data_IF_734062385531
#
_entry.id   IF_734062385531
#
_cell.length_a   1.000
_cell.length_b   1.000
_cell.length_c   1.000
_cell.angle_alpha   90.00
_cell.angle_beta   90.00
_cell.angle_gamma   90.00
#
_symmetry.space_group_name_H-M   'P 1'
#
loop_
_entity.id
_entity.type
_entity.pdbx_description
1 polymer ?
#
# COMPACT_ATOMS: atom_id res chain seq x y z
N UNK A 1 -2.86 9.86 -31.26
CA UNK A 1 -3.15 10.73 -30.42
C UNK A 1 -3.13 11.01 -29.19
N UNK A 2 -2.33 11.39 -28.46
CA UNK A 2 -1.62 11.68 -26.86
C UNK A 2 -3.18 12.59 -26.02
N UNK A 3 -3.35 11.57 -25.22
CA UNK A 3 -4.11 11.77 -24.02
C UNK A 3 -3.92 13.10 -23.25
N UNK A 4 -3.20 14.10 -24.13
CA UNK A 4 -3.38 15.66 -23.27
C UNK A 4 -5.22 15.62 -22.73
N UNK A 5 -5.27 16.01 -21.00
CA UNK A 5 -6.22 16.63 -21.00
C UNK A 5 -6.13 18.07 -20.80
N UNK A 6 -7.17 19.54 -21.28
CA UNK A 6 -6.77 20.67 -21.65
C UNK A 6 -6.34 21.19 -20.07
N UNK A 7 -6.61 20.62 -18.68
CA UNK A 7 -6.18 20.59 -17.83
C UNK A 7 -4.46 20.77 -17.63
N UNK A 8 -3.95 19.62 -17.99
CA UNK A 8 -2.46 19.14 -18.34
C UNK A 8 -1.93 21.14 -18.99
N UNK A 9 -2.58 21.13 -20.03
CA UNK A 9 -1.85 22.29 -20.61
C UNK A 9 -2.31 23.61 -19.78
N UNK A 10 -3.19 23.69 -18.84
CA UNK A 10 -2.97 25.04 -18.12
C UNK A 10 -1.94 25.19 -16.70
N UNK A 11 -1.27 23.86 -16.43
CA UNK A 11 -0.32 23.51 -15.33
C UNK A 11 1.06 24.13 -15.98
N UNK A 12 0.90 23.85 -17.33
CA UNK A 12 1.87 23.98 -18.10
C UNK A 12 2.32 25.78 -18.41
N UNK A 13 1.47 26.32 -18.61
CA UNK A 13 1.29 27.49 -19.16
C UNK A 13 1.88 28.46 -17.64
N UNK A 14 1.38 27.91 -16.82
CA UNK A 14 0.74 28.79 -15.60
C UNK A 14 2.18 28.54 -14.47
N UNK A 15 3.20 27.40 -14.74
CA UNK A 15 4.14 27.10 -13.61
C UNK A 15 5.58 27.34 -14.23
N UNK A 16 6.04 27.85 -15.55
CA UNK A 16 7.11 28.23 -16.34
C UNK A 16 8.11 26.28 -15.69
N UNK A 17 9.29 27.14 -16.89
CA UNK A 17 10.19 26.04 -17.02
C UNK A 17 11.02 25.46 -15.47
N UNK A 18 10.32 26.35 -14.22
CA UNK A 18 11.69 26.77 -13.10
C UNK A 18 11.33 25.44 -12.28
N UNK A 19 10.22 24.87 -12.33
CA UNK A 19 10.11 23.12 -11.71
C UNK A 19 11.47 22.70 -11.99
N UNK A 20 12.03 22.42 -10.89
CA UNK A 20 13.13 21.50 -11.43
C UNK A 20 12.61 20.19 -11.71
N UNK A 21 13.03 19.63 -12.78
CA UNK A 21 12.68 18.15 -12.73
C UNK A 21 12.55 17.09 -11.11
N UNK A 22 11.42 17.71 -10.65
CA UNK A 22 11.29 16.79 -9.31
C UNK A 22 10.48 15.64 -9.64
N UNK A 23 11.06 15.06 -9.11
CA UNK A 23 10.03 13.07 -9.18
C UNK A 23 8.79 13.24 -8.89
N UNK A 24 7.86 13.23 -9.97
CA UNK A 24 7.05 13.77 -9.51
C UNK A 24 5.73 12.23 -8.78
N UNK A 25 6.85 11.48 -8.54
CA UNK A 25 6.60 9.93 -7.33
C UNK A 25 6.45 10.80 -5.76
N UNK A 26 7.17 12.24 -5.67
CA UNK A 26 7.46 12.34 -4.26
C UNK A 26 6.96 13.84 -3.68
N UNK A 27 6.36 14.52 -4.85
CA UNK A 27 5.57 16.06 -4.11
C UNK A 27 4.34 15.43 -3.98
N UNK A 28 3.64 16.20 -2.70
CA UNK A 28 2.58 16.45 -2.40
C UNK A 28 1.53 17.19 -3.15
N UNK A 29 1.47 17.06 -4.34
CA UNK A 29 0.74 17.56 -5.73
C UNK A 29 -0.20 16.51 -6.26
N UNK A 30 -1.23 17.31 -6.08
CA UNK A 30 -2.69 16.64 -7.12
C UNK A 30 -2.03 16.19 -8.39
N UNK A 31 -1.87 14.98 -9.21
CA UNK A 31 -1.54 15.33 -10.32
C UNK A 31 -3.08 14.87 -10.92
N UNK A 32 -3.06 15.65 -12.10
CA UNK A 32 -4.60 16.22 -12.97
C UNK A 32 -5.01 14.67 -12.77
N UNK A 33 -4.16 13.59 -13.09
CA UNK A 33 -4.73 12.57 -13.01
C UNK A 33 -4.79 11.32 -12.19
N UNK A 34 -4.65 11.94 -10.93
CA UNK A 34 -5.71 11.71 -9.18
C UNK A 34 -6.73 11.65 -9.29
N UNK A 35 -7.58 12.54 -9.97
CA UNK A 35 -8.89 12.44 -9.64
C UNK A 35 -9.37 10.86 -10.40
N UNK A 36 -10.19 11.01 -8.86
CA UNK A 36 -11.21 9.86 -8.54
C UNK A 36 -11.24 8.92 -9.81
N UNK A 37 -11.62 7.67 -8.77
CA UNK A 37 -11.27 6.77 -9.76
C UNK A 37 -12.39 6.62 -11.48
N UNK A 38 -12.51 6.30 -12.20
CA UNK A 38 -13.21 7.00 -13.50
C UNK A 38 -14.22 5.85 -12.77
N UNK A 39 -15.73 6.89 -12.76
CA UNK A 39 -16.89 5.55 -12.70
C UNK A 39 -17.27 5.02 -13.88
N UNK A 40 -16.32 4.91 -14.66
CA UNK A 40 -16.63 3.92 -15.71
C UNK A 40 -16.10 2.55 -14.89
N UNK A 41 -16.76 1.26 -15.74
CA UNK A 41 -16.27 0.25 -15.55
C UNK A 41 -15.20 -0.25 -16.18
N UNK A 42 -14.08 -1.09 -16.05
CA UNK A 42 -12.97 -1.12 -17.35
C UNK A 42 -13.73 -1.80 -18.20
N UNK A 43 -13.08 -2.12 -19.59
CA UNK A 43 -13.76 -2.73 -20.81
C UNK A 43 -12.85 -3.81 -21.04
N UNK A 44 -11.73 -3.96 -20.62
CA UNK A 44 -10.78 -4.78 -20.54
C UNK A 44 -9.90 -4.95 -19.38
N UNK A 45 -9.18 -5.86 -19.37
CA UNK A 45 -7.92 -6.39 -18.02
C UNK A 45 -7.38 -5.62 -17.67
N UNK A 46 -6.40 -4.61 -19.17
CA UNK A 46 -5.48 -4.14 -18.97
C UNK A 46 -5.60 -3.01 -18.21
N UNK A 47 -6.48 -2.08 -18.52
CA UNK A 47 -7.75 -1.15 -18.20
C UNK A 47 -7.77 -1.43 -16.84
N UNK A 48 -8.04 -2.34 -16.18
CA UNK A 48 -8.25 -2.64 -14.73
C UNK A 48 -7.51 -2.85 -13.98
N UNK A 49 -6.45 -3.90 -14.35
CA UNK A 49 -4.64 -3.57 -13.63
C UNK A 49 -4.04 -1.73 -13.94
N UNK A 50 -4.36 -1.09 -15.15
CA UNK A 50 -3.61 0.32 -14.97
C UNK A 50 -4.61 0.96 -14.03
N UNK A 51 -5.82 0.83 -13.73
CA UNK A 51 -6.29 1.46 -12.66
C UNK A 51 -6.13 0.77 -10.97
N UNK A 52 -5.59 -0.59 -11.04
CA UNK A 52 -4.78 -0.89 -9.26
C UNK A 52 -3.55 -0.10 -9.60
N UNK A 53 -3.04 -0.24 -10.27
CA UNK A 53 -1.58 0.64 -10.19
C UNK A 53 -1.25 1.84 -10.21
N UNK A 54 -2.43 2.61 -10.32
CA UNK A 54 -2.69 4.34 -10.19
C UNK A 54 -3.03 4.40 -8.75
N UNK A 55 -4.09 2.96 -7.83
CA UNK A 55 -4.11 3.39 -6.91
C UNK A 55 -3.03 2.98 -5.97
N UNK A 56 -1.96 2.43 -6.07
CA UNK A 56 -1.12 1.29 -5.41
C UNK A 56 -0.38 2.88 -5.57
N UNK A 57 0.19 3.28 -6.66
CA UNK A 57 1.09 4.43 -6.54
C UNK A 57 0.48 5.53 -5.35
N UNK A 58 -0.66 5.89 -5.43
CA UNK A 58 -1.44 6.91 -4.53
C UNK A 58 -1.24 6.68 -3.57
N UNK A 59 -1.01 5.27 -2.71
CA UNK A 59 -1.12 4.62 -1.77
C UNK A 59 -0.02 4.88 -1.32
N UNK A 60 0.96 4.50 -2.19
CA UNK A 60 2.57 4.93 -1.36
C UNK A 60 2.91 6.47 -1.53
N UNK A 61 2.54 7.69 -2.24
CA UNK A 61 2.94 8.57 -1.82
C UNK A 61 2.18 9.04 -0.26
N UNK A 62 0.95 8.82 -0.10
CA UNK A 62 0.17 9.00 0.80
C UNK A 62 0.44 8.47 1.97
N UNK A 63 1.12 7.42 2.20
CA UNK A 63 1.73 6.00 2.82
C UNK A 63 2.78 7.30 4.81
N UNK A 64 3.54 8.04 4.09
CA UNK A 64 4.38 8.82 5.16
C UNK A 64 3.16 9.53 6.12
N UNK A 65 2.22 10.37 5.21
CA UNK A 65 0.65 10.93 6.00
C UNK A 65 0.42 9.93 6.46
N UNK A 66 0.00 8.70 5.95
CA UNK A 66 -1.25 7.40 7.28
C UNK A 66 -0.25 7.22 8.38
N UNK A 67 0.87 6.97 8.10
CA UNK A 67 1.74 6.71 9.13
C UNK A 67 1.81 7.72 10.40
N UNK A 68 1.86 8.51 9.93
CA UNK A 68 2.27 9.76 10.31
C UNK A 68 0.99 10.58 11.76
N UNK A 69 -0.10 10.46 10.69
CA UNK A 69 -1.42 10.97 11.14
C UNK A 69 -2.09 9.54 12.17
N UNK A 70 -1.91 8.65 11.65
CA UNK A 70 -2.42 7.45 12.67
C UNK A 70 -1.80 7.36 13.67
N UNK A 71 -0.52 7.84 13.92
CA UNK A 71 0.23 7.52 15.07
C UNK A 71 1.03 6.25 15.10
N UNK A 72 1.28 5.33 13.60
CA UNK A 72 1.22 4.00 13.63
C UNK A 72 3.20 3.66 13.45
N UNK A 73 3.73 5.20 13.95
CA UNK A 73 5.64 5.31 14.03
C UNK A 73 5.88 3.91 14.76
N UNK A 74 4.88 4.04 16.06
CA UNK A 74 5.47 2.66 16.80
C UNK A 74 5.26 1.46 16.40
N UNK A 75 4.36 0.82 15.32
CA UNK A 75 4.63 -0.32 14.91
C UNK A 75 5.06 -0.58 13.63
N UNK A 76 5.18 0.75 12.71
CA UNK A 76 5.45 0.26 11.02
C UNK A 76 6.26 1.96 10.72
N UNK A 77 7.80 1.58 10.16
CA UNK A 77 7.93 2.56 8.71
C UNK A 77 7.31 3.09 7.77
N UNK A 78 7.30 3.85 6.93
CA UNK A 78 6.98 3.87 6.13
C UNK A 78 7.09 3.19 4.86
N UNK A 79 8.45 2.88 4.85
CA UNK A 79 9.08 1.96 4.11
C UNK A 79 8.34 0.79 4.00
N UNK A 80 8.44 0.24 5.32
CA UNK A 80 8.01 -1.44 5.83
C UNK A 80 6.45 -1.56 5.37
N UNK A 81 6.14 -0.58 5.58
CA UNK A 81 4.06 -0.12 5.42
C UNK A 81 4.29 -0.24 3.78
N UNK A 82 4.88 0.25 2.54
CA UNK A 82 4.80 0.18 1.63
C UNK A 82 5.07 -1.26 1.34
N UNK A 83 5.90 -1.78 1.77
CA UNK A 83 6.55 -3.26 1.53
C UNK A 83 5.16 -4.18 1.64
N UNK A 84 4.61 -4.12 2.79
CA UNK A 84 3.42 -4.84 3.04
C UNK A 84 2.23 -4.74 2.53
N UNK A 85 1.78 -3.36 1.92
CA UNK A 85 0.93 -3.08 1.01
C UNK A 85 1.39 -3.89 -0.42
N UNK A 86 2.42 -4.04 -1.20
CA UNK A 86 2.67 -4.51 -2.25
C UNK A 86 2.56 -5.99 -1.75
N UNK A 87 2.95 -6.29 -0.84
CA UNK A 87 2.64 -7.84 -0.83
C UNK A 87 1.50 -8.02 -0.87
N UNK A 88 0.62 -7.30 0.12
CA UNK A 88 -0.90 -7.35 -0.34
C UNK A 88 -1.77 -7.30 -1.55
N UNK A 89 -0.86 -6.42 -2.36
CA UNK A 89 -1.49 -6.66 -3.64
C UNK A 89 -1.06 -7.46 -4.57
N UNK A 90 0.00 -8.22 -4.64
CA UNK A 90 0.78 -9.02 -5.23
C UNK A 90 -0.38 -10.50 -4.25
N UNK A 91 -0.93 -10.70 -3.40
CA UNK A 91 -1.52 -11.90 -2.90
C UNK A 91 -2.77 -11.45 -4.00
N UNK A 92 -3.70 -10.36 -4.58
CA UNK A 92 -4.62 -10.21 -4.99
C UNK A 92 -4.40 -10.08 -6.56
N UNK A 93 -2.74 -10.33 -6.96
CA UNK A 93 -2.68 -10.94 -8.86
C UNK A 93 -3.45 -11.58 -8.95
N UNK A 94 -3.87 -12.63 -8.42
CA UNK A 94 -4.70 -13.77 -9.42
C UNK A 94 -5.61 -13.88 -9.96
N UNK A 95 -6.25 -13.20 -9.36
CA UNK A 95 -7.90 -12.64 -10.30
C UNK A 95 -8.16 -12.38 -11.46
N UNK A 96 -8.45 -12.78 -11.87
CA UNK A 96 -8.89 -12.40 -13.30
C UNK A 96 -10.33 -12.12 -14.10
N UNK A 97 -11.13 -11.82 -13.35
CA UNK A 97 -12.25 -11.03 -13.33
C UNK A 97 -12.25 -9.34 -13.21
N UNK A 98 -12.92 -8.77 -13.93
CA UNK A 98 -12.47 -7.34 -14.59
C UNK A 98 -13.32 -6.38 -13.23
N UNK A 99 -14.31 -6.98 -13.00
CA UNK A 99 -15.25 -6.65 -11.55
C UNK A 99 -14.70 -6.72 -10.86
N UNK A 100 -14.28 -7.78 -10.41
CA UNK A 100 -13.13 -7.94 -9.15
C UNK A 100 -12.75 -7.21 -9.04
N UNK A 101 -11.54 -6.82 -9.83
CA UNK A 101 -10.42 -5.73 -9.94
C UNK A 101 -11.13 -4.43 -9.85
N UNK A 102 -12.43 -3.48 -10.18
CA UNK A 102 -12.64 -2.49 -10.19
C UNK A 102 -13.63 -2.27 -8.92
N UNK A 103 -14.02 -3.19 -8.54
CA UNK A 103 -14.70 -3.10 -6.86
C UNK A 103 -13.27 -3.00 -6.01
N UNK A 104 -12.36 -3.89 -6.54
CA UNK A 104 -11.38 -3.72 -5.31
C UNK A 104 -9.95 -2.63 -5.76
N UNK A 105 -10.41 -1.63 -6.30
CA UNK A 105 -9.75 -0.46 -6.72
C UNK A 105 -10.98 0.58 -6.50
N UNK A 106 -12.13 0.29 -6.32
CA UNK A 106 -13.06 1.29 -5.73
C UNK A 106 -13.45 1.22 -4.37
N UNK A 107 -13.02 0.16 -3.21
CA UNK A 107 -13.17 -0.48 -2.16
C UNK A 107 -11.47 0.40 -1.56
N UNK A 108 -10.83 0.74 -2.39
CA UNK A 108 -9.14 1.22 -2.04
C UNK A 108 -9.18 2.68 -2.13
N UNK A 109 -9.89 3.23 -3.47
CA UNK A 109 -10.25 4.66 -3.31
C UNK A 109 -11.28 5.32 -1.85
N UNK A 110 -11.93 4.34 -1.68
CA UNK A 110 -13.31 4.65 -0.73
C UNK A 110 -12.30 4.60 0.75
N UNK A 111 -11.55 3.53 0.86
CA UNK A 111 -10.91 3.65 1.92
C UNK A 111 -9.44 4.57 1.96
N UNK A 112 -8.95 5.08 0.99
CA UNK A 112 -8.03 6.61 1.24
C UNK A 112 -8.36 7.35 1.31
N UNK A 113 -9.59 7.49 0.87
CA UNK A 113 -10.78 8.94 0.97
C UNK A 113 -10.95 8.90 2.42
N UNK A 114 -11.76 7.87 3.24
CA UNK A 114 -11.84 8.31 4.41
C UNK A 114 -10.59 8.38 5.81
N UNK A 115 -9.48 7.41 5.27
CA UNK A 115 -8.41 7.76 5.24
C UNK A 115 -7.50 9.33 6.06
N UNK A 116 -7.93 10.09 4.60
CA UNK A 116 -7.49 11.27 3.97
C UNK A 116 -8.88 12.05 5.44
N UNK A 117 -10.01 11.28 5.43
CA UNK A 117 -10.66 12.72 6.31
C UNK A 117 -11.03 12.27 7.66
N UNK A 118 -10.06 11.44 8.00
CA UNK A 118 -9.47 10.80 9.30
C UNK A 118 -10.70 10.24 9.93
N UNK A 119 -11.52 9.71 9.33
CA UNK A 119 -12.94 8.68 9.63
C UNK A 119 -12.66 7.14 9.77
N UNK A 120 -11.69 6.93 9.50
CA UNK A 120 -11.29 5.40 10.12
C UNK A 120 -9.70 5.77 10.55
N UNK A 121 -9.95 5.26 11.86
CA UNK A 121 -9.23 4.99 12.93
C UNK A 121 -8.07 3.74 12.53
N UNK A 122 -7.02 4.18 13.41
CA UNK A 122 -5.61 3.11 12.46
C UNK A 122 -6.24 1.75 12.85
N UNK A 123 -6.66 0.98 13.71
CA UNK A 123 -6.62 -0.26 13.90
C UNK A 123 -7.55 -0.93 12.60
N UNK A 124 -8.56 -0.23 11.89
CA UNK A 124 -9.07 -1.04 10.56
C UNK A 124 -8.22 -0.91 9.26
N UNK A 125 -6.48 -0.12 9.42
CA UNK A 125 -5.60 0.23 8.76
C UNK A 125 -4.37 -0.91 8.55
N UNK A 126 -4.74 -1.12 10.20
CA UNK A 126 -3.10 -1.94 10.32
C UNK A 126 -3.25 -2.98 9.58
N UNK A 127 -4.07 -3.80 9.57
CA UNK A 127 -4.20 -5.58 8.80
C UNK A 127 -3.87 -5.37 7.33
N UNK A 128 -3.88 -4.21 6.49
CA UNK A 128 -3.29 -3.99 5.43
C UNK A 128 -2.03 -3.28 5.14
N UNK A 129 -1.59 -2.63 5.96
CA UNK A 129 -0.31 -1.47 6.07
C UNK A 129 0.49 -2.20 6.77
N UNK A 130 0.18 -2.78 7.92
CA UNK A 130 1.06 -3.64 9.36
C UNK A 130 0.24 -4.45 9.84
N UNK A 131 -0.43 -5.58 9.39
CA UNK A 131 -0.97 -6.72 9.81
C UNK A 131 0.13 -7.38 11.02
N UNK A 132 -0.43 -7.08 12.58
CA UNK A 132 -0.10 -7.55 13.62
C UNK A 132 0.73 -9.15 13.91
N UNK A 133 1.48 -8.96 12.67
CA UNK A 133 2.17 -10.54 12.70
C UNK A 133 3.40 -10.25 13.43
N UNK A 134 3.94 -10.97 14.65
CA UNK A 134 5.50 -11.37 15.14
C UNK A 134 6.72 -10.34 14.33
N UNK A 135 6.62 -10.47 12.68
CA UNK A 135 7.51 -10.24 12.13
C UNK A 135 7.60 -8.80 11.56
N UNK A 136 5.86 -8.14 11.98
CA UNK A 136 5.91 -6.82 11.58
C UNK A 136 5.51 -5.81 12.04
N UNK A 137 6.23 -6.15 13.53
CA UNK A 137 6.64 -4.93 14.46
C UNK A 137 8.25 -4.31 14.06
N UNK A 138 8.10 -3.26 14.88
CA UNK A 138 9.42 -2.39 15.09
C UNK A 138 10.22 -2.76 15.09
N UNK A 139 11.61 -3.19 14.50
CA UNK A 139 12.70 -4.03 15.19
C UNK A 139 13.12 -3.23 16.63
N UNK A 140 12.33 -2.33 17.30
CA UNK A 140 12.84 -2.10 18.33
C UNK A 140 12.46 -1.89 19.64
N UNK A 141 11.48 -3.30 19.64
CA UNK A 141 10.56 -3.77 19.97
C UNK A 141 10.68 -4.90 20.74
N UNK A 142 11.88 -4.77 21.47
CA UNK A 142 12.08 -5.62 22.55
C UNK A 142 11.58 -7.40 22.14
N UNK A 143 11.73 -7.92 21.07
CA UNK A 143 11.25 -8.91 20.92
C UNK A 143 12.90 -9.80 21.50
N UNK A 144 12.71 -10.91 22.68
CA UNK A 144 13.97 -11.88 22.48
C UNK A 144 14.83 -12.13 22.10
N UNK A 145 15.91 -11.11 21.51
CA UNK A 145 17.04 -11.54 20.99
C UNK A 145 17.12 -13.05 20.80
N UNK A 146 17.10 -13.57 22.44
CA UNK A 146 17.66 -14.85 22.39
C UNK A 146 16.51 -16.36 22.01
N UNK A 147 15.44 -16.00 21.27
CA UNK A 147 14.88 -17.02 20.97
C UNK A 147 15.08 -16.70 19.32
N UNK A 148 15.71 -16.17 18.52
CA UNK A 148 16.15 -15.78 17.22
C UNK A 148 17.79 -16.81 17.28
N UNK A 149 18.50 -16.52 18.63
CA UNK A 149 19.93 -17.14 18.67
C UNK A 149 19.93 -18.40 18.76
N UNK A 150 18.81 -18.80 19.78
CA UNK A 150 17.99 -20.19 20.05
C UNK A 150 18.12 -21.26 19.07
N UNK A 151 17.18 -20.46 18.10
CA UNK A 151 16.85 -21.27 16.57
C UNK A 151 17.72 -20.56 15.16
N UNK A 152 18.28 -20.34 15.40
CA UNK A 152 19.11 -19.68 13.83
C UNK A 152 19.32 -21.08 12.85
N UNK A 153 19.96 -21.89 13.73
CA UNK A 153 20.61 -23.03 12.59
C UNK A 153 19.34 -24.18 12.65
N UNK A 154 18.38 -24.04 13.11
CA UNK A 154 17.20 -25.18 12.91
C UNK A 154 16.42 -24.81 11.59
N UNK A 155 16.15 -26.10 11.32
CA UNK A 155 15.31 -25.94 10.04
C UNK A 155 14.16 -25.38 10.36
N UNK A 156 13.01 -25.04 9.61
CA UNK A 156 11.83 -24.29 9.26
C UNK A 156 10.83 -25.44 10.15
N UNK A 157 10.83 -26.39 9.82
CA UNK A 157 9.97 -27.39 10.15
C UNK A 157 10.41 -27.42 12.07
N UNK A 158 11.80 -27.27 12.15
CA UNK A 158 12.23 -27.95 13.63
C UNK A 158 11.89 -26.65 14.85
N UNK A 159 11.54 -25.38 13.97
CA UNK A 159 11.39 -24.08 13.98
C UNK A 159 10.03 -24.22 15.11
N UNK A 160 8.99 -24.83 14.15
CA UNK A 160 7.59 -24.89 14.49
C UNK A 160 7.51 -26.20 15.13
N UNK A 161 8.09 -27.43 14.83
CA UNK A 161 7.98 -27.99 15.89
C UNK A 161 8.41 -27.79 17.52
N UNK A 162 9.58 -26.64 17.78
CA UNK A 162 9.54 -26.52 19.09
C UNK A 162 9.17 -25.55 19.42
N UNK A 163 8.21 -24.53 18.91
CA UNK A 163 7.41 -23.84 19.15
C UNK A 163 6.30 -24.31 19.22
N UNK A 164 5.43 -25.27 19.12
CA UNK A 164 4.46 -26.28 19.48
C UNK A 164 3.46 -25.23 18.81
N UNK A 165 3.71 -24.13 17.23
CA UNK A 165 2.61 -23.61 17.13
C UNK A 165 1.78 -24.04 16.16
N UNK A 166 1.90 -25.12 15.73
CA UNK A 166 1.15 -26.02 14.40
C UNK A 166 1.50 -27.38 14.99
N UNK A 167 0.40 -27.94 15.22
CA UNK A 167 0.30 -29.72 15.19
C UNK A 167 0.64 -30.21 14.05
N UNK A 168 1.39 -31.22 13.67
CA UNK A 168 1.77 -32.00 12.55
C UNK A 168 0.07 -32.06 12.41
N UNK A 169 -0.52 -31.78 11.10
CA UNK A 169 -1.46 -32.48 10.39
C UNK A 169 -0.93 -34.51 10.13
N UNK A 170 -1.47 -35.33 10.74
CA UNK A 170 -1.32 -36.87 9.72
C UNK A 170 -2.45 -36.85 8.97
#
# INVERSE_FOLDING_TARGET
MSGWSPADKYIEEMTGSEFPAVNNITIYGQLPSDQVPTPTRSRTLVQAHMKSLRLFRKWCRYMPMIVTWQNMNKYTTPEKAKLQLAAYYRQHNRVRSIENIDEFVRNGYERLYNIQQLDVIGVQILDHIAPIGRENIQENQGFSYHDDVKHKDKSPFLKDFLQSKKRPQY
#
